data_IF_377454534420
#
_entry.id   IF_377454534420
#
_cell.length_a   1.000
_cell.length_b   1.000
_cell.length_c   1.000
_cell.angle_alpha   90.00
_cell.angle_beta   90.00
_cell.angle_gamma   90.00
#
_symmetry.space_group_name_H-M   'P 1'
#
loop_
_entity.id
_entity.type
_entity.pdbx_description
1 polymer ?
#
# COMPACT_ATOMS: atom_id res chain seq x y z
N UNK A 1 -35.17 9.08 -6.13
CA UNK A 1 -34.92 8.99 -6.29
C UNK A 1 -34.03 8.97 -6.17
N UNK A 2 -34.24 9.37 -6.73
CA UNK A 2 -33.53 9.05 -6.99
C UNK A 2 -32.40 9.54 -7.08
N UNK A 3 -32.72 9.66 -6.67
CA UNK A 3 -31.43 9.64 -6.83
C UNK A 3 -30.35 9.84 -7.25
N UNK A 4 -30.89 9.38 -6.53
CA UNK A 4 -29.77 9.01 -6.95
C UNK A 4 -29.33 9.33 -7.27
N UNK A 5 -29.24 8.89 -6.76
CA UNK A 5 -28.48 8.72 -7.79
C UNK A 5 -27.81 9.05 -7.72
N UNK A 6 -27.76 8.72 -7.93
CA UNK A 6 -26.98 8.66 -8.25
C UNK A 6 -25.92 9.34 -8.49
N UNK A 7 -25.75 8.92 -7.96
CA UNK A 7 -24.63 9.21 -7.67
C UNK A 7 -23.65 8.91 -8.70
N UNK A 8 -24.18 8.68 -8.00
CA UNK A 8 -23.54 8.22 -8.75
C UNK A 8 -22.70 8.17 -8.73
N UNK A 9 -22.79 7.73 -8.55
CA UNK A 9 -21.91 7.13 -9.25
C UNK A 9 -21.07 7.76 -9.39
N UNK A 10 -20.95 7.68 -9.33
CA UNK A 10 -19.92 7.47 -9.42
C UNK A 10 -18.78 7.35 -9.42
N UNK A 11 -19.04 7.05 -9.58
CA UNK A 11 -18.22 6.58 -10.00
C UNK A 11 -17.69 6.01 -10.32
N UNK A 12 -17.66 6.25 -10.40
CA UNK A 12 -16.82 5.39 -11.01
C UNK A 12 -16.39 5.16 -10.73
N UNK A 13 -16.02 5.64 -11.49
CA UNK A 13 -15.31 4.92 -12.14
C UNK A 13 -13.89 4.46 -11.68
N UNK A 14 -14.54 4.40 -11.88
CA UNK A 14 -12.93 4.25 -11.84
C UNK A 14 -12.39 4.61 -12.19
N UNK A 15 -12.45 4.32 -11.72
CA UNK A 15 -11.02 4.66 -12.97
C UNK A 15 -10.12 4.36 -11.82
N UNK A 16 -8.96 3.86 -12.44
CA UNK A 16 -7.35 3.21 -11.99
C UNK A 16 -7.15 4.27 -10.50
N UNK A 17 -7.34 5.53 -10.55
CA UNK A 17 -7.08 6.83 -9.77
C UNK A 17 -7.62 6.49 -8.54
N UNK A 18 -8.61 5.71 -9.04
CA UNK A 18 -9.76 5.59 -7.01
C UNK A 18 -9.60 4.75 -6.72
N UNK A 19 -8.55 3.71 -7.13
CA UNK A 19 -8.17 2.19 -6.49
C UNK A 19 -6.60 2.54 -6.00
N UNK A 20 -6.26 3.89 -5.74
CA UNK A 20 -4.82 4.50 -5.01
C UNK A 20 -5.03 5.32 -4.44
N UNK A 21 -4.69 5.78 -2.90
CA UNK A 21 -4.87 6.46 -2.60
C UNK A 21 -3.30 6.51 -1.71
N UNK A 22 -2.69 7.87 -1.67
CA UNK A 22 -1.46 7.91 -1.16
C UNK A 22 -1.98 8.81 0.56
N UNK A 23 -1.50 8.19 1.16
CA UNK A 23 -1.39 9.08 2.42
C UNK A 23 -0.47 9.66 3.24
N UNK A 24 -0.41 10.57 4.59
CA UNK A 24 0.68 10.57 5.06
C UNK A 24 1.02 9.85 6.90
N UNK A 25 2.33 10.09 7.07
CA UNK A 25 2.36 9.24 7.96
C UNK A 25 1.55 8.55 9.17
N UNK A 26 0.93 9.72 9.59
CA UNK A 26 -0.35 9.51 10.14
C UNK A 26 -1.30 8.90 10.55
N UNK A 27 -2.08 9.12 8.98
CA UNK A 27 -3.45 8.34 8.38
C UNK A 27 -2.86 7.15 8.09
N UNK A 28 -1.42 6.77 7.06
CA UNK A 28 -1.10 5.71 7.39
C UNK A 28 -1.25 4.70 8.75
N UNK A 29 -0.52 5.26 9.44
CA UNK A 29 -0.51 4.85 11.02
C UNK A 29 -1.63 4.48 11.54
N UNK A 30 -2.73 5.47 11.39
CA UNK A 30 -3.79 5.13 12.00
C UNK A 30 -5.14 4.24 10.99
N UNK A 31 -4.39 3.95 9.90
CA UNK A 31 -5.15 2.58 9.07
C UNK A 31 -4.81 1.65 9.75
N UNK A 32 -3.67 1.20 9.84
CA UNK A 32 -2.96 0.04 9.89
C UNK A 32 -2.74 -0.04 11.82
N UNK A 33 -3.18 0.76 12.39
CA UNK A 33 -2.76 0.32 13.64
C UNK A 33 -3.94 -0.74 14.31
N UNK A 34 -2.96 -1.37 15.22
CA UNK A 34 -4.41 -2.92 16.15
C UNK A 34 -4.99 -3.32 14.47
N UNK A 35 -5.00 -3.32 13.72
CA UNK A 35 -5.61 -4.24 12.27
C UNK A 35 -4.80 -5.42 11.66
N UNK A 36 -5.46 -6.29 11.29
CA UNK A 36 -4.81 -7.22 10.53
C UNK A 36 -4.88 -6.78 9.30
N UNK A 37 -4.03 -6.02 9.09
CA UNK A 37 -4.00 -5.38 7.25
C UNK A 37 -2.84 -6.17 6.35
N UNK A 38 -3.24 -5.99 5.36
CA UNK A 38 -2.52 -5.99 4.08
C UNK A 38 -1.42 -5.72 4.05
N UNK A 39 -0.36 -5.54 5.05
CA UNK A 39 1.10 -4.58 4.84
C UNK A 39 2.00 -5.27 4.02
N UNK A 40 2.44 -4.26 3.05
CA UNK A 40 3.75 -4.83 1.92
C UNK A 40 4.91 -3.67 2.16
N UNK A 41 5.97 -4.26 2.14
CA UNK A 41 7.34 -3.58 2.59
C UNK A 41 7.82 -4.01 0.94
N UNK A 42 7.58 -2.96 -0.29
CA UNK A 42 8.15 -3.57 -1.59
C UNK A 42 9.81 -2.66 -1.81
N UNK A 43 10.54 -2.71 -0.47
CA UNK A 43 12.05 -2.53 -0.58
C UNK A 43 12.77 -4.01 -1.01
N UNK A 44 14.29 -3.72 -1.03
CA UNK A 44 14.90 -5.06 -1.11
C UNK A 44 15.11 -6.08 0.24
N UNK A 45 15.21 -6.87 0.22
CA UNK A 45 15.32 -7.48 1.40
C UNK A 45 16.30 -7.36 1.82
N UNK A 46 17.13 -6.73 1.67
CA UNK A 46 18.56 -6.03 2.64
C UNK A 46 18.06 -4.78 3.27
N UNK A 47 17.57 -3.94 2.56
CA UNK A 47 16.88 -2.93 3.38
C UNK A 47 15.52 -3.43 4.11
N UNK A 48 14.84 -4.22 3.98
CA UNK A 48 14.17 -4.85 5.02
C UNK A 48 14.31 -5.60 6.32
N UNK A 49 15.37 -6.25 5.92
CA UNK A 49 16.24 -6.65 7.21
C UNK A 49 17.06 -5.78 8.28
N UNK A 50 16.54 -4.83 7.61
CA UNK A 50 17.90 -3.16 8.41
C UNK A 50 16.42 -3.01 9.37
N UNK A 51 15.34 -2.94 9.03
CA UNK A 51 14.20 -2.51 9.87
C UNK A 51 12.92 -2.28 9.44
N UNK A 52 11.48 -2.85 9.76
CA UNK A 52 10.36 -2.16 9.00
C UNK A 52 9.20 -2.17 9.50
N UNK A 53 8.33 -1.94 9.11
CA UNK A 53 6.85 -1.55 10.10
C UNK A 53 6.26 -2.93 10.67
N UNK A 54 6.36 -2.73 11.46
CA UNK A 54 5.59 -4.28 11.97
C UNK A 54 4.43 -4.92 11.60
N UNK A 55 4.66 -5.96 11.51
CA UNK A 55 3.85 -6.69 10.62
C UNK A 55 3.81 -6.90 9.16
N UNK A 56 4.89 -6.00 8.40
CA UNK A 56 4.82 -5.71 7.21
C UNK A 56 5.40 -7.34 6.10
N UNK A 57 4.84 -7.58 5.28
CA UNK A 57 5.29 -8.55 4.65
C UNK A 57 6.38 -8.05 3.22
N UNK A 58 7.87 -8.52 3.27
CA UNK A 58 8.67 -8.19 2.27
C UNK A 58 8.42 -9.06 0.88
N UNK A 59 8.18 -8.11 0.12
CA UNK A 59 8.24 -8.54 -1.76
C UNK A 59 8.44 -7.15 -2.39
N UNK A 60 9.64 -7.87 -2.95
CA UNK A 60 10.64 -6.16 -3.33
C UNK A 60 9.66 -6.32 -4.91
N UNK A 61 9.93 -5.14 -5.49
CA UNK A 61 9.19 -4.54 -6.93
C UNK A 61 10.07 -4.85 -7.10
N UNK A 62 11.45 -5.13 -7.33
CA UNK A 62 12.21 -5.35 -8.66
C UNK A 62 12.01 -6.72 -8.56
N UNK A 63 11.80 -7.29 -7.54
CA UNK A 63 11.56 -9.06 -8.21
C UNK A 63 10.90 -9.17 -9.48
N UNK A 64 11.17 -9.96 -10.88
CA UNK A 64 10.68 -10.05 -11.84
C UNK A 64 9.12 -10.98 -11.59
N UNK A 65 9.43 -11.61 -10.72
CA UNK A 65 7.89 -12.05 -9.79
C UNK A 65 6.73 -11.54 -9.14
N UNK A 66 6.87 -10.59 -8.70
CA UNK A 66 5.86 -9.31 -8.11
C UNK A 66 4.94 -9.54 -7.99
N UNK A 67 4.43 -9.46 -8.97
CA UNK A 67 2.46 -10.14 -8.96
C UNK A 67 2.40 -11.24 -8.80
N UNK A 68 3.08 -12.04 -9.09
CA UNK A 68 2.78 -13.51 -8.98
C UNK A 68 3.10 -13.79 -7.48
N UNK A 69 3.79 -13.28 -7.05
CA UNK A 69 4.40 -13.27 -5.47
C UNK A 69 3.08 -12.36 -4.31
N UNK A 70 2.49 -11.22 -4.92
CA UNK A 70 1.75 -10.61 -4.21
C UNK A 70 -0.38 -11.22 -4.37
N UNK A 71 -0.23 -11.69 -5.79
CA UNK A 71 -1.39 -12.60 -5.96
C UNK A 71 -1.35 -13.97 -5.22
N UNK A 72 0.01 -14.61 -4.34
CA UNK A 72 -0.02 -15.69 -3.78
C UNK A 72 -0.70 -15.59 -2.62
N UNK A 73 -0.32 -14.79 -2.02
CA UNK A 73 -0.64 -14.11 -0.57
C UNK A 73 -1.56 -12.69 -0.28
N UNK A 74 -2.02 -12.05 -1.35
CA UNK A 74 -2.64 -10.82 -0.98
C UNK A 74 -4.34 -11.09 -1.41
N UNK A 75 -5.27 -10.61 -1.17
CA UNK A 75 -6.93 -10.60 -1.32
C UNK A 75 -7.10 -9.23 -2.01
N UNK A 76 -8.05 -9.41 -2.75
CA UNK A 76 -8.47 -8.43 -3.27
C UNK A 76 -9.77 -7.82 -2.96
N UNK A 77 -10.00 -8.33 -1.78
CA UNK A 77 -11.84 -7.88 -0.90
C UNK A 77 -10.88 -7.31 0.34
N UNK A 78 -9.67 -6.10 0.31
CA UNK A 78 -8.98 -5.52 1.31
C UNK A 78 -8.14 -5.03 0.53
N UNK A 79 -7.73 -3.74 1.55
CA UNK A 79 -7.06 -2.78 0.99
C UNK A 79 -5.60 -3.33 0.97
N UNK A 80 -4.91 -2.60 0.54
CA UNK A 80 -3.38 -3.40 0.10
C UNK A 80 -2.56 -2.16 0.92
N UNK A 81 -1.80 -1.94 1.91
CA UNK A 81 -0.72 -1.29 2.16
C UNK A 81 0.55 -1.46 2.03
N UNK A 82 1.14 -0.03 1.24
CA UNK A 82 2.36 -0.56 0.45
C UNK A 82 3.17 0.47 0.86
N UNK A 83 4.63 0.34 1.27
CA UNK A 83 5.30 1.45 1.14
C UNK A 83 6.83 1.04 0.98
N UNK A 84 7.84 2.02 0.91
CA UNK A 84 9.25 1.80 0.44
C UNK A 84 9.79 2.93 1.09
N UNK A 85 10.98 2.80 0.67
CA UNK A 85 12.24 4.09 1.24
C UNK A 85 11.36 5.52 1.03
N UNK A 86 10.93 5.76 0.02
CA UNK A 86 10.86 7.31 -0.65
C UNK A 86 9.38 7.29 -0.70
N UNK A 87 8.67 6.36 -1.11
CA UNK A 87 7.38 6.63 -1.70
C UNK A 87 7.35 6.06 -3.62
N UNK A 88 8.82 6.54 -4.07
CA UNK A 88 8.95 5.94 -5.46
C UNK A 88 8.27 4.45 -6.09
N UNK A 89 8.67 3.59 -4.83
CA UNK A 89 9.04 2.17 -5.68
C UNK A 89 7.39 1.37 -5.54
N UNK A 90 7.49 2.56 -4.43
CA UNK A 90 5.89 1.71 -3.73
C UNK A 90 4.51 2.58 -4.84
N UNK A 91 4.83 3.55 -5.46
CA UNK A 91 3.61 3.98 -6.46
C UNK A 91 3.43 3.06 -7.19
N UNK A 92 5.02 3.18 -8.17
CA UNK A 92 5.11 1.71 -8.78
C UNK A 92 4.35 0.52 -8.41
N UNK A 93 4.60 -0.22 -7.62
CA UNK A 93 3.79 -1.28 -7.00
C UNK A 93 2.50 -1.18 -6.96
N UNK A 94 2.11 0.12 -6.25
CA UNK A 94 0.51 0.33 -6.11
C UNK A 94 0.04 0.25 -7.52
N UNK A 95 0.38 0.98 -8.37
CA UNK A 95 0.08 1.21 -10.02
C UNK A 95 -0.16 -0.39 -10.33
N UNK A 96 0.48 -1.35 -10.42
CA UNK A 96 0.38 -2.86 -10.88
C UNK A 96 -0.56 -3.37 -10.35
N UNK A 97 -0.82 -3.27 -8.89
CA UNK A 97 -1.25 -3.58 -7.66
C UNK A 97 -2.90 -3.35 -8.25
N UNK A 98 -2.97 -2.06 -8.51
CA UNK A 98 -4.10 -1.18 -9.05
C UNK A 98 -4.54 -2.16 -9.98
N UNK A 99 -3.63 -2.32 -11.45
CA UNK A 99 -4.49 -2.14 -12.54
C UNK A 99 -4.54 -4.03 -12.19
N UNK A 100 -4.54 -4.47 -11.51
CA UNK A 100 -4.74 -6.06 -11.58
C UNK A 100 -5.92 -5.80 -10.42
N UNK A 101 -6.81 -5.17 -9.63
CA UNK A 101 -8.01 -4.78 -9.11
C UNK A 101 -7.82 -4.63 -7.63
N UNK A 102 -6.50 -5.01 -7.48
CA UNK A 102 -6.81 -4.06 -5.92
C UNK A 102 -6.73 -2.90 -5.25
N UNK A 103 -7.51 -2.45 -4.47
CA UNK A 103 -7.44 -1.38 -3.98
C UNK A 103 -6.25 -1.08 -3.13
N UNK A 104 -5.26 0.18 -3.27
CA UNK A 104 -3.77 0.38 -2.55
C UNK A 104 -3.81 1.69 -1.72
N UNK A 105 -3.33 1.62 -0.60
CA UNK A 105 -2.77 2.22 0.42
C UNK A 105 -1.81 3.36 0.29
N UNK A 106 -1.01 3.62 -0.30
CA UNK A 106 0.67 4.40 -0.28
C UNK A 106 1.02 5.16 0.91
N UNK A 107 1.92 4.71 1.87
CA UNK A 107 2.41 5.75 2.34
C UNK A 107 3.49 6.87 1.53
N UNK A 108 3.20 8.01 1.88
CA UNK A 108 3.68 9.30 1.20
C UNK A 108 4.67 9.47 1.57
N UNK A 109 6.04 9.38 0.95
CA UNK A 109 7.68 9.71 2.04
C UNK A 109 7.85 8.29 2.68
N UNK A 110 7.54 7.01 2.51
CA UNK A 110 8.29 6.46 2.73
C UNK A 110 7.82 5.81 3.66
N UNK A 111 9.08 5.24 3.94
CA UNK A 111 9.78 4.55 5.98
C UNK A 111 10.92 5.60 6.15
N UNK A 112 10.49 6.70 5.21
CA UNK A 112 12.32 7.35 5.93
C UNK A 112 11.02 8.69 6.75
N UNK A 113 9.87 9.00 5.86
CA UNK A 113 9.31 9.64 6.50
C UNK A 113 8.43 9.19 8.23
N UNK A 114 8.41 7.85 8.15
CA UNK A 114 7.76 6.94 9.22
C UNK A 114 9.03 7.25 10.12
N UNK A 115 10.25 6.91 10.30
CA UNK A 115 11.13 7.56 10.97
C UNK A 115 11.42 8.81 11.28
N UNK A 116 11.56 9.61 10.54
CA UNK A 116 11.29 11.02 11.11
C UNK A 116 10.61 11.09 11.44
N UNK A 117 9.10 11.11 11.54
CA UNK A 117 7.95 10.93 12.85
C UNK A 117 8.13 10.32 14.07
N UNK A 118 9.16 9.46 14.25
CA UNK A 118 9.78 8.64 15.17
C UNK A 118 8.56 7.68 15.34
N UNK A 119 7.66 7.45 14.57
CA UNK A 119 7.75 5.88 14.37
C UNK A 119 8.22 4.52 14.56
N UNK A 120 7.44 3.83 15.18
CA UNK A 120 8.57 2.70 15.58
C UNK A 120 8.44 1.74 14.60
N UNK A 121 9.71 1.26 14.42
CA UNK A 121 9.94 -0.07 13.63
C UNK A 121 10.41 -1.68 14.01
N UNK A 122 10.83 -2.16 13.29
CA UNK A 122 11.39 -3.75 14.12
C UNK A 122 12.32 -4.56 13.29
N UNK A 123 12.92 -5.53 14.17
CA UNK A 123 13.91 -6.12 13.08
C UNK A 123 14.00 -7.27 13.30
#
# INVERSE_FOLDING_TARGET
>A
TILMGMLGMVSVSCAKGDSIQSVNVNEFEKQIKNKHVQLVDVRTADEYAGGFIANAVNIDVFDTKFMQRAASILNKKEKVYVYCRSGKRSMTAARRLAGAGYKVVNLEGGIMAWNSAGKPVVR
#
